data_IF_607696957692
#
_entry.id   IF_607696957692
#
_cell.length_a   1.000
_cell.length_b   1.000
_cell.length_c   1.000
_cell.angle_alpha   90.00
_cell.angle_beta   90.00
_cell.angle_gamma   90.00
#
_symmetry.space_group_name_H-M   'P 1'
#
loop_
_entity.id
_entity.type
_entity.pdbx_description
1 polymer ?
#
# COMPACT_ATOMS: atom_id res chain seq x y z
N UNK A 1 20.29 8.91 -19.57
CA UNK A 1 20.64 7.35 -19.61
C UNK A 1 18.98 6.76 -18.98
N UNK A 2 18.25 6.25 -19.84
CA UNK A 2 16.55 5.47 -19.19
C UNK A 2 16.98 4.76 -17.66
N UNK A 3 16.11 5.10 -16.73
CA UNK A 3 15.88 4.60 -15.27
C UNK A 3 14.15 3.78 -15.66
N UNK A 4 14.59 2.49 -14.79
CA UNK A 4 13.74 1.58 -14.73
C UNK A 4 13.72 1.37 -13.45
N UNK A 5 12.09 0.93 -12.58
CA UNK A 5 12.03 0.50 -11.39
C UNK A 5 12.10 -1.04 -11.90
N UNK A 6 13.00 -1.80 -10.55
CA UNK A 6 13.40 -3.09 -10.65
C UNK A 6 11.94 -3.97 -10.18
N UNK A 7 11.66 -5.02 -10.45
CA UNK A 7 10.77 -5.80 -9.43
C UNK A 7 10.77 -5.45 -8.11
N UNK A 8 10.18 -6.47 -7.56
CA UNK A 8 10.27 -6.49 -5.90
C UNK A 8 11.38 -8.23 -5.97
N UNK A 9 12.54 -7.89 -4.94
CA UNK A 9 13.71 -8.83 -4.93
C UNK A 9 15.21 -7.97 -6.03
N UNK A 10 14.89 -7.12 -6.84
CA UNK A 10 15.67 -6.95 -7.41
C UNK A 10 16.53 -7.73 -8.70
N UNK A 11 17.46 -8.34 -8.01
CA UNK A 11 18.38 -9.19 -8.96
C UNK A 11 17.25 -10.64 -8.89
N UNK A 12 18.18 -12.19 -10.02
CA UNK A 12 17.09 -12.89 -9.95
C UNK A 12 17.76 -14.00 -8.76
N UNK A 13 18.93 -13.79 -7.62
CA UNK A 13 19.22 -13.82 -7.14
C UNK A 13 18.58 -13.55 -5.91
N UNK A 14 18.53 -12.40 -5.87
CA UNK A 14 17.39 -12.17 -4.59
C UNK A 14 15.91 -12.17 -4.82
N UNK A 15 15.59 -13.09 -5.81
CA UNK A 15 14.32 -13.50 -6.12
C UNK A 15 13.40 -13.03 -6.70
N UNK A 16 13.90 -11.49 -7.89
CA UNK A 16 13.55 -10.68 -8.50
C UNK A 16 12.33 -11.48 -9.56
N UNK A 17 12.67 -12.89 -10.10
CA UNK A 17 11.62 -13.93 -10.82
C UNK A 17 9.98 -13.55 -10.43
N UNK A 18 10.12 -13.84 -8.83
CA UNK A 18 8.99 -13.66 -7.80
C UNK A 18 8.33 -12.50 -8.29
N UNK A 19 8.94 -11.63 -8.03
CA UNK A 19 8.52 -9.86 -7.95
C UNK A 19 7.82 -9.95 -9.20
N UNK A 20 8.66 -10.13 -10.37
CA UNK A 20 7.46 -10.24 -11.94
C UNK A 20 6.72 -11.11 -12.08
N UNK A 21 6.56 -12.33 -11.09
CA UNK A 21 5.48 -13.16 -11.63
C UNK A 21 4.21 -12.91 -10.51
N UNK A 22 4.67 -12.04 -9.66
CA UNK A 22 3.52 -11.34 -9.20
C UNK A 22 2.72 -10.05 -9.65
N UNK A 23 3.81 -8.75 -10.68
CA UNK A 23 3.35 -8.10 -11.46
C UNK A 23 2.24 -8.58 -12.29
N UNK A 24 2.85 -9.61 -13.20
CA UNK A 24 2.90 -10.17 -14.25
C UNK A 24 0.98 -10.87 -13.92
N UNK A 25 1.35 -11.24 -12.78
CA UNK A 25 -0.69 -11.83 -12.43
C UNK A 25 -1.63 -10.24 -12.64
N UNK A 26 -0.86 -9.65 -11.52
CA UNK A 26 -1.96 -8.11 -11.39
C UNK A 26 -1.71 -7.60 -12.70
N UNK A 27 -1.50 -7.33 -13.80
CA UNK A 27 -1.37 -7.10 -15.03
C UNK A 27 -2.59 -7.78 -16.09
N UNK A 28 -2.48 -9.15 -15.66
CA UNK A 28 -3.62 -10.23 -16.24
C UNK A 28 -4.53 -9.77 -15.45
N UNK A 29 -4.60 -9.59 -14.66
CA UNK A 29 -6.25 -9.83 -13.69
C UNK A 29 -6.69 -8.56 -13.96
N UNK A 30 -5.86 -7.72 -13.99
CA UNK A 30 -6.25 -5.81 -14.08
C UNK A 30 -7.34 -5.38 -15.23
N UNK A 31 -5.90 -5.73 -16.12
CA UNK A 31 -5.91 -5.34 -18.12
C UNK A 31 -6.55 -6.22 -18.68
N UNK A 32 -5.68 -7.45 -18.64
CA UNK A 32 -6.10 -8.55 -19.64
C UNK A 32 -7.58 -8.73 -19.36
N UNK A 33 -8.04 -9.03 -18.48
CA UNK A 33 -9.14 -9.78 -17.91
C UNK A 33 -10.52 -8.98 -18.22
N UNK A 34 -9.64 -7.50 -17.63
CA UNK A 34 -11.26 -6.76 -17.90
C UNK A 34 -11.51 -5.91 -19.36
N UNK A 35 -10.50 -6.46 -20.13
CA UNK A 35 -10.52 -6.20 -21.62
C UNK A 35 -9.68 -4.53 -21.89
N UNK A 36 -8.80 -4.08 -21.17
CA UNK A 36 -8.40 -2.82 -21.27
C UNK A 36 -6.90 -3.49 -22.32
N UNK A 37 -6.58 -4.07 -22.17
CA UNK A 37 -5.10 -4.61 -22.87
C UNK A 37 -3.62 -4.76 -22.17
N UNK A 38 -2.97 -4.65 -22.54
CA UNK A 38 -1.55 -4.68 -22.08
C UNK A 38 -0.98 -3.59 -21.69
N UNK A 39 -0.91 -2.79 -20.44
CA UNK A 39 -0.43 -1.61 -20.18
C UNK A 39 0.84 -1.27 -20.52
N UNK A 40 2.29 -2.14 -20.33
CA UNK A 40 3.15 -1.96 -20.98
C UNK A 40 3.33 -1.96 -22.47
N UNK A 41 2.67 -2.74 -23.43
CA UNK A 41 2.53 -2.63 -24.65
C UNK A 41 1.66 -1.06 -25.45
N UNK A 42 0.42 -1.13 -24.95
CA UNK A 42 -0.13 0.07 -24.96
C UNK A 42 -0.13 1.41 -24.69
N UNK A 43 0.49 1.79 -23.11
CA UNK A 43 0.62 2.66 -22.22
C UNK A 43 -0.79 3.42 -21.91
N UNK A 44 -1.71 2.12 -21.71
CA UNK A 44 -2.89 2.48 -21.18
C UNK A 44 -3.02 2.46 -19.34
N UNK A 45 -3.99 3.53 -18.75
CA UNK A 45 -3.98 3.89 -17.26
C UNK A 45 -4.13 2.94 -16.42
N UNK A 46 -4.49 1.68 -17.13
CA UNK A 46 -5.12 0.75 -16.61
C UNK A 46 -6.46 0.46 -16.00
N UNK A 47 -6.44 -0.95 -16.04
CA UNK A 47 -8.15 -0.99 -15.27
C UNK A 47 -7.87 -1.69 -14.09
N UNK A 48 -8.85 -1.93 -13.11
CA UNK A 48 -8.59 -2.14 -11.86
C UNK A 48 -9.57 -3.68 -11.51
N UNK A 49 -9.01 -4.39 -10.62
CA UNK A 49 -9.89 -5.50 -10.08
C UNK A 49 -10.29 -5.46 -8.55
N UNK A 50 -11.64 -5.87 -8.26
CA UNK A 50 -11.65 -5.85 -6.83
C UNK A 50 -12.62 -7.22 -6.48
N UNK A 51 -11.85 -8.01 -5.72
CA UNK A 51 -12.34 -9.04 -5.05
C UNK A 51 -12.53 -8.93 -3.08
N UNK A 52 -14.02 -9.65 -2.96
CA UNK A 52 -14.64 -9.69 -1.54
C UNK A 52 -14.84 -11.18 -1.52
N UNK A 53 -14.44 -11.39 -0.60
CA UNK A 53 -14.75 -13.23 0.16
C UNK A 53 -15.51 -12.90 1.17
N UNK A 54 -17.01 -13.56 1.44
CA UNK A 54 -17.92 -14.06 2.49
C UNK A 54 -17.14 -14.69 3.70
N UNK A 55 -16.92 -13.61 4.51
CA UNK A 55 -16.34 -14.74 5.43
C UNK A 55 -17.06 -15.98 6.33
N UNK A 56 -18.70 -15.90 6.44
CA UNK A 56 -19.77 -16.42 6.75
C UNK A 56 -19.84 -17.68 6.34
N UNK A 57 -19.29 -17.60 4.81
CA UNK A 57 -20.02 -18.63 3.68
C UNK A 57 -18.45 -20.34 4.32
N UNK A 58 -17.34 -19.50 5.23
CA UNK A 58 -16.11 -20.40 5.09
C UNK A 58 -16.09 -21.03 6.91
N UNK A 59 -16.33 -19.74 7.47
CA UNK A 59 -16.31 -20.05 9.14
C UNK A 59 -17.49 -19.29 10.19
N UNK A 60 -17.56 -19.37 11.53
CA UNK A 60 -17.69 -18.43 12.05
C UNK A 60 -16.97 -17.00 12.10
N UNK A 61 -17.86 -15.81 11.68
CA UNK A 61 -17.26 -14.79 11.84
C UNK A 61 -16.26 -14.17 12.61
N UNK A 62 -17.28 -14.12 13.81
CA UNK A 62 -16.43 -14.00 15.77
C UNK A 62 -15.38 -14.67 15.81
N UNK A 63 -15.66 -15.87 15.17
CA UNK A 63 -14.13 -17.26 15.80
C UNK A 63 -13.21 -16.28 14.74
N UNK A 64 -13.25 -15.92 13.74
CA UNK A 64 -12.64 -15.61 12.60
C UNK A 64 -11.65 -14.96 12.97
N UNK A 65 -12.56 -13.28 13.90
CA UNK A 65 -12.03 -12.51 14.43
C UNK A 65 -10.89 -12.71 15.21
N UNK A 66 -11.54 -13.70 16.17
CA UNK A 66 -10.41 -13.83 17.35
C UNK A 66 -9.57 -14.38 16.76
N UNK A 67 -9.09 -15.85 15.92
CA UNK A 67 -8.13 -16.52 15.63
C UNK A 67 -6.93 -15.32 14.90
N UNK A 68 -8.04 -14.68 13.93
CA UNK A 68 -7.01 -13.10 13.39
C UNK A 68 -5.99 -12.26 14.51
N UNK A 69 -6.88 -11.72 15.51
CA UNK A 69 -6.45 -11.45 16.53
C UNK A 69 -4.94 -12.21 17.53
N UNK A 70 -5.40 -13.57 17.42
CA UNK A 70 -4.20 -14.30 18.36
C UNK A 70 -3.24 -14.76 17.59
N UNK A 71 -2.86 -14.48 15.76
CA UNK A 71 -2.59 -14.86 14.63
C UNK A 71 -1.51 -13.42 14.89
N UNK A 72 -1.58 -12.35 14.81
CA UNK A 72 -1.77 -10.46 14.87
C UNK A 72 -0.57 -10.90 16.02
N UNK A 73 -1.44 -11.09 17.24
CA UNK A 73 -0.38 -10.66 18.23
C UNK A 73 0.31 -11.68 18.75
N UNK A 74 0.33 -13.11 18.13
CA UNK A 74 1.83 -13.38 17.99
C UNK A 74 2.96 -13.40 16.78
N UNK A 75 2.80 -13.11 15.97
CA UNK A 75 3.40 -11.71 15.34
C UNK A 75 4.28 -11.38 15.62
N UNK A 76 3.47 -9.67 16.42
CA UNK A 76 4.24 -8.88 16.71
C UNK A 76 5.06 -9.15 18.00
N UNK A 77 4.38 -10.16 18.29
CA UNK A 77 5.65 -10.82 20.09
C UNK A 77 6.55 -11.57 19.34
N UNK A 78 7.02 -11.81 18.10
CA UNK A 78 7.97 -12.55 17.71
C UNK A 78 8.99 -11.96 18.35
N UNK A 79 10.45 -12.37 18.59
CA UNK A 79 11.86 -11.81 19.06
C UNK A 79 12.34 -10.63 17.86
N UNK A 80 11.98 -9.92 17.91
CA UNK A 80 12.68 -8.99 16.41
C UNK A 80 14.52 -9.67 16.15
N UNK A 81 14.77 -9.77 15.18
CA UNK A 81 16.36 -9.61 14.21
C UNK A 81 16.75 -8.51 15.46
N UNK A 82 18.55 -8.89 15.49
CA UNK A 82 19.48 -8.14 15.82
C UNK A 82 19.62 -7.26 15.13
N UNK A 83 19.38 -5.50 16.05
CA UNK A 83 19.25 -3.96 15.45
C UNK A 83 17.85 -4.17 14.81
N UNK A 84 16.64 -4.42 15.25
CA UNK A 84 15.61 -4.41 15.19
C UNK A 84 14.85 -4.29 16.69
N UNK A 85 13.80 -3.20 16.04
CA UNK A 85 13.11 -3.01 17.79
C UNK A 85 12.15 -3.77 17.74
N UNK A 86 11.37 -3.55 16.89
CA UNK A 86 9.63 -4.91 16.42
C UNK A 86 9.50 -6.02 15.36
N UNK A 87 8.56 -6.16 15.33
CA UNK A 87 8.33 -6.86 14.26
C UNK A 87 6.63 -6.41 13.79
N UNK A 88 6.21 -6.11 12.74
CA UNK A 88 5.12 -5.85 11.90
C UNK A 88 4.21 -6.42 10.90
N UNK A 89 3.37 -6.15 10.87
CA UNK A 89 2.31 -6.45 10.03
C UNK A 89 1.64 -5.72 9.32
N UNK A 90 1.18 -5.58 8.21
CA UNK A 90 0.59 -4.97 7.22
C UNK A 90 -0.39 -4.52 7.52
N UNK A 91 -0.53 -3.05 8.00
CA UNK A 91 -1.66 -2.15 8.25
C UNK A 91 -1.19 -1.99 9.96
N UNK A 92 -0.26 -2.14 10.48
CA UNK A 92 -0.32 -2.06 11.78
C UNK A 92 0.91 -0.23 12.39
N UNK A 93 2.15 -0.23 11.09
CA UNK A 93 1.97 1.00 11.41
C UNK A 93 1.28 2.09 10.43
N UNK A 94 0.71 1.90 9.82
CA UNK A 94 -0.20 2.62 8.94
C UNK A 94 -1.69 3.13 10.06
N UNK A 95 -2.32 2.43 11.28
CA UNK A 95 -2.94 2.62 12.30
C UNK A 95 -2.45 3.17 13.21
N UNK A 96 -1.07 3.42 13.25
CA UNK A 96 -0.55 4.30 14.31
C UNK A 96 0.03 5.43 14.21
N UNK A 97 0.51 5.53 12.48
CA UNK A 97 0.51 7.11 11.32
C UNK A 97 -1.37 7.75 11.46
N UNK A 98 -2.28 6.98 11.68
CA UNK A 98 -3.51 7.55 11.29
C UNK A 98 -3.99 8.13 12.76
N UNK A 99 -3.39 7.50 13.71
CA UNK A 99 -3.77 7.79 15.28
C UNK A 99 -3.01 8.99 15.15
N UNK A 100 -1.30 9.12 15.07
CA UNK A 100 -0.73 10.15 15.11
C UNK A 100 -1.16 11.52 14.57
N UNK A 101 -1.20 11.24 13.13
CA UNK A 101 -2.19 12.06 12.58
C UNK A 101 -3.46 12.97 12.80
N UNK A 102 -3.75 12.16 13.36
CA UNK A 102 -5.27 12.60 13.73
C UNK A 102 -5.18 13.83 14.45
N UNK A 103 -4.22 13.76 15.68
CA UNK A 103 -3.56 14.58 16.87
C UNK A 103 -2.95 15.51 16.30
N UNK A 104 -1.87 15.62 15.59
CA UNK A 104 -0.81 16.26 15.97
C UNK A 104 -0.95 17.03 14.13
N UNK A 105 -1.85 16.36 13.52
CA UNK A 105 -1.73 16.87 11.78
C UNK A 105 -0.96 16.50 11.04
N UNK A 106 -1.02 16.60 9.69
CA UNK A 106 -0.50 15.55 8.83
C UNK A 106 1.11 16.40 8.77
N UNK A 107 2.08 16.23 8.62
CA UNK A 107 3.32 16.30 8.47
C UNK A 107 3.67 16.30 6.74
N UNK A 108 3.45 17.69 6.30
CA UNK A 108 3.74 17.99 5.00
C UNK A 108 5.27 18.70 4.35
N UNK A 109 5.59 18.18 3.92
CA UNK A 109 7.03 18.77 3.30
C UNK A 109 6.90 20.37 2.62
N UNK A 110 7.68 21.38 3.18
CA UNK A 110 7.19 23.10 3.04
C UNK A 110 7.19 23.06 1.51
N UNK A 111 7.77 22.51 0.64
CA UNK A 111 6.87 22.51 -0.76
C UNK A 111 6.01 22.29 -0.87
N UNK A 112 5.23 21.32 -0.26
CA UNK A 112 3.68 20.51 -0.95
C UNK A 112 2.92 22.06 -0.28
N UNK A 113 3.09 22.56 0.89
CA UNK A 113 2.59 23.28 1.37
C UNK A 113 2.49 24.89 0.58
N UNK A 114 3.79 25.22 0.21
CA UNK A 114 4.12 26.43 -0.78
C UNK A 114 3.21 26.26 -1.76
N UNK A 115 2.99 25.35 -2.27
CA UNK A 115 2.51 24.74 -3.66
C UNK A 115 0.83 24.79 -3.55
N UNK A 116 0.57 24.69 -2.33
CA UNK A 116 -0.96 24.43 -1.53
C UNK A 116 -1.53 25.78 -1.58
N UNK A 117 -0.96 26.60 -0.73
CA UNK A 117 -0.85 27.77 -0.49
C UNK A 117 -0.80 28.77 -2.08
N UNK A 118 0.00 28.49 -3.19
CA UNK A 118 0.09 28.79 -4.22
C UNK A 118 -1.71 29.20 -5.03
N UNK A 119 -1.97 28.04 -5.12
CA UNK A 119 -3.54 27.20 -5.90
C UNK A 119 -4.51 27.96 -5.14
N UNK A 120 -4.43 28.05 -3.58
CA UNK A 120 -5.69 28.74 -2.79
C UNK A 120 -4.89 30.41 -3.34
N UNK A 121 -4.41 31.06 -3.33
CA UNK A 121 -4.46 32.53 -3.67
C UNK A 121 -5.13 32.73 -5.21
N UNK A 122 -4.62 31.60 -5.84
CA UNK A 122 -5.17 32.24 -7.38
C UNK A 122 -6.55 31.43 -7.47
N UNK A 123 -6.71 30.22 -7.06
CA UNK A 123 -8.10 30.32 -6.15
C UNK A 123 -9.15 31.03 -5.56
N UNK A 124 -8.47 31.79 -4.93
CA UNK A 124 -8.92 33.34 -3.74
C UNK A 124 -9.46 32.25 -2.66
N UNK A 125 -9.07 31.36 -2.46
CA UNK A 125 -9.47 30.45 -1.34
C UNK A 125 -8.64 31.02 0.01
N UNK A 126 -8.97 31.11 1.40
CA UNK A 126 -8.34 31.34 2.22
C UNK A 126 -7.60 29.90 2.95
N UNK A 127 -6.40 29.90 2.99
CA UNK A 127 -5.43 28.85 3.65
C UNK A 127 -4.32 29.16 4.25
N UNK A 128 -4.66 28.58 6.12
CA UNK A 128 -3.71 28.34 6.72
C UNK A 128 -3.20 26.71 6.98
N UNK A 129 -1.97 26.80 6.65
CA UNK A 129 -1.58 25.25 6.60
C UNK A 129 -0.25 24.90 7.38
N UNK A 130 -0.28 26.17 8.04
CA UNK A 130 0.60 26.48 9.07
C UNK A 130 0.48 26.17 10.05
#
# INVERSE_FOLDING_TARGET
GDYYLLHIGGTRENGSHKGFGLALMNEIICNELSGFGSGPVHGNPGGHFFQAYDIEAFTDTEKFKDDMDTLLQYIVDVPPAKGFERVLYAGLREDEDEKERLKTGIPYHKEVIEWFESYCAEAGIDCDLR
#
